data_IF_288729878120
#
_entry.id   IF_288729878120
#
_cell.length_a   1.000
_cell.length_b   1.000
_cell.length_c   1.000
_cell.angle_alpha   90.00
_cell.angle_beta   90.00
_cell.angle_gamma   90.00
#
_symmetry.space_group_name_H-M   'P 1'
#
loop_
_entity.id
_entity.type
_entity.pdbx_description
1 polymer ?
#
# COMPACT_ATOMS: atom_id res chain seq x y z
N UNK A 1 8.01 -38.90 66.46
CA UNK A 1 7.78 -39.93 65.74
C UNK A 1 7.43 -40.14 64.80
N UNK A 2 7.85 -41.04 63.58
CA UNK A 2 7.21 -41.57 62.81
C UNK A 2 6.13 -41.12 61.36
N UNK A 3 6.98 -40.86 60.47
CA UNK A 3 6.57 -41.56 59.31
C UNK A 3 5.08 -41.79 58.63
N UNK A 4 5.05 -41.63 57.51
CA UNK A 4 5.04 -42.71 56.58
C UNK A 4 4.54 -41.54 55.47
N UNK A 5 5.16 -41.55 54.44
CA UNK A 5 5.06 -41.57 52.74
C UNK A 5 4.27 -43.03 52.50
N UNK A 6 2.91 -43.33 51.77
CA UNK A 6 3.36 -44.41 50.65
C UNK A 6 2.42 -43.88 49.33
N UNK A 7 2.96 -43.95 48.53
CA UNK A 7 1.91 -43.72 47.19
C UNK A 7 2.17 -44.66 46.24
N UNK A 8 0.96 -44.87 45.30
CA UNK A 8 0.47 -46.00 44.51
C UNK A 8 -0.82 -46.59 44.85
N UNK A 9 -1.36 -46.76 43.56
CA UNK A 9 -1.45 -46.95 41.71
C UNK A 9 -2.84 -46.50 41.44
N UNK A 10 -2.91 -46.05 40.18
CA UNK A 10 -3.90 -46.55 39.41
C UNK A 10 -5.23 -45.59 39.47
N UNK A 11 -5.71 -44.85 38.87
CA UNK A 11 -7.31 -45.34 38.76
C UNK A 11 -7.05 -44.09 37.28
N UNK A 12 -7.63 -45.05 36.15
CA UNK A 12 -7.82 -44.39 34.90
C UNK A 12 -8.53 -43.22 34.71
N UNK A 13 -8.42 -41.99 34.74
CA UNK A 13 -9.12 -41.26 34.41
C UNK A 13 -10.22 -41.23 33.08
N UNK A 14 -11.50 -41.51 32.76
CA UNK A 14 -11.70 -41.39 31.79
C UNK A 14 -12.37 -40.15 31.88
N UNK A 15 -12.18 -39.22 30.53
CA UNK A 15 -12.38 -38.17 30.63
C UNK A 15 -13.52 -37.99 29.85
N UNK A 16 -14.79 -37.42 31.07
CA UNK A 16 -16.03 -37.30 30.99
C UNK A 16 -15.89 -35.57 29.93
N UNK A 17 -16.14 -35.58 28.96
CA UNK A 17 -16.50 -34.40 27.93
C UNK A 17 -18.16 -34.27 28.52
N UNK A 18 -17.94 -33.40 29.55
CA UNK A 18 -18.99 -32.55 29.53
C UNK A 18 -19.76 -31.37 28.71
N UNK A 19 -20.31 -31.46 27.85
CA UNK A 19 -20.92 -30.46 27.06
C UNK A 19 -21.13 -29.38 27.84
N UNK A 20 -20.78 -28.26 27.87
CA UNK A 20 -20.91 -26.99 28.36
C UNK A 20 -21.74 -26.32 27.41
N UNK A 21 -23.44 -25.70 27.72
CA UNK A 21 -23.75 -24.71 26.92
C UNK A 21 -23.06 -23.55 27.14
N UNK A 22 -22.41 -22.99 26.30
CA UNK A 22 -21.86 -21.95 26.38
C UNK A 22 -23.22 -20.84 26.51
N UNK A 23 -24.18 -20.18 27.79
CA UNK A 23 -24.54 -19.44 28.25
C UNK A 23 -23.68 -18.20 27.50
N UNK A 24 -24.28 -17.51 26.36
CA UNK A 24 -23.18 -16.51 25.70
C UNK A 24 -24.26 -15.16 26.68
N UNK A 25 -23.59 -14.79 27.81
CA UNK A 25 -24.11 -13.11 27.85
C UNK A 25 -23.80 -12.77 26.39
N UNK A 26 -25.38 -12.33 26.01
CA UNK A 26 -25.37 -11.04 24.98
C UNK A 26 -24.54 -10.39 25.21
N UNK A 27 -23.02 -10.10 25.02
CA UNK A 27 -22.37 -8.07 24.63
C UNK A 27 -23.54 -7.65 23.84
N UNK A 28 -24.01 -6.55 24.80
CA UNK A 28 -24.67 -5.63 23.54
C UNK A 28 -24.17 -5.49 22.45
N UNK A 29 -24.88 -5.40 21.54
CA UNK A 29 -24.31 -5.30 20.67
C UNK A 29 -23.38 -3.47 20.16
N UNK A 30 -22.40 -3.34 19.65
CA UNK A 30 -22.03 -2.22 19.81
C UNK A 30 -22.82 -1.17 19.35
N UNK A 31 -23.04 0.27 19.87
CA UNK A 31 -24.44 1.08 18.94
C UNK A 31 -23.46 0.70 17.81
N UNK A 32 -24.65 0.07 16.50
CA UNK A 32 -24.47 1.05 15.36
C UNK A 32 -24.00 2.38 14.92
N UNK A 33 -22.88 2.17 14.80
CA UNK A 33 -22.63 4.11 14.34
C UNK A 33 -23.31 3.95 13.10
N UNK A 34 -24.54 4.38 13.27
CA UNK A 34 -24.95 4.53 11.38
C UNK A 34 -24.50 5.94 10.98
N UNK A 35 -22.91 6.88 11.13
CA UNK A 35 -22.51 7.44 10.44
C UNK A 35 -21.39 6.07 9.74
N UNK A 36 -21.12 5.03 10.39
CA UNK A 36 -20.80 4.06 9.40
C UNK A 36 -21.07 4.79 8.19
N UNK A 37 -20.01 5.28 7.17
CA UNK A 37 -20.14 5.95 6.12
C UNK A 37 -20.53 5.44 5.18
N UNK A 38 -21.94 5.77 4.78
CA UNK A 38 -22.52 4.49 3.36
C UNK A 38 -20.93 4.78 2.72
N UNK A 39 -21.08 3.27 1.99
CA UNK A 39 -19.79 3.35 0.61
C UNK A 39 -19.87 4.16 -0.25
N UNK A 40 -19.21 4.89 -0.56
CA UNK A 40 -19.02 5.75 -1.67
C UNK A 40 -19.53 4.37 -2.92
N UNK A 41 -20.16 5.17 -3.39
CA UNK A 41 -20.48 4.38 -4.87
C UNK A 41 -19.82 2.89 -5.23
N UNK A 42 -20.30 2.05 -4.85
CA UNK A 42 -19.11 0.85 -4.88
C UNK A 42 -19.15 1.05 -6.25
N UNK A 43 -17.58 1.00 -7.17
CA UNK A 43 -17.48 0.55 -8.43
C UNK A 43 -17.69 -0.49 -8.94
N UNK A 44 -17.63 -0.73 -10.01
CA UNK A 44 -18.08 -2.31 -10.62
C UNK A 44 -17.40 -3.36 -10.14
N UNK A 45 -18.06 -4.40 -10.34
CA UNK A 45 -17.28 -5.81 -9.65
C UNK A 45 -16.15 -5.84 -10.52
N UNK A 46 -14.96 -5.93 -10.19
CA UNK A 46 -13.72 -6.72 -10.77
C UNK A 46 -13.25 -7.61 -9.96
N UNK A 47 -12.47 -8.46 -11.16
CA UNK A 47 -12.03 -9.87 -10.63
C UNK A 47 -10.39 -9.21 -10.27
N UNK A 48 -9.62 -10.32 -9.13
CA UNK A 48 -8.57 -10.25 -8.84
C UNK A 48 -7.47 -10.87 -10.01
N UNK A 49 -6.38 -10.53 -10.62
CA UNK A 49 -5.69 -11.20 -11.49
C UNK A 49 -4.24 -10.85 -10.50
N UNK A 50 -3.64 -11.83 -10.02
CA UNK A 50 -1.93 -11.99 -9.66
C UNK A 50 -1.20 -12.18 -11.32
N UNK A 51 -0.06 -11.66 -10.89
CA UNK A 51 1.02 -11.36 -11.94
C UNK A 51 2.43 -11.53 -11.01
N UNK A 52 3.41 -12.08 -11.92
CA UNK A 52 4.59 -12.24 -11.18
C UNK A 52 4.61 -10.62 -11.11
N UNK A 53 5.86 -10.02 -10.00
CA UNK A 53 5.77 -8.85 -9.41
C UNK A 53 6.93 -8.03 -10.57
N UNK A 54 6.49 -6.84 -10.47
CA UNK A 54 7.31 -6.32 -11.73
C UNK A 54 7.50 -4.92 -11.07
N UNK A 55 8.78 -3.91 -11.14
CA UNK A 55 8.84 -2.54 -10.91
C UNK A 55 8.39 -1.70 -11.52
N UNK A 56 7.46 -0.94 -11.07
CA UNK A 56 7.02 -0.12 -11.74
C UNK A 56 7.26 1.39 -11.46
N UNK A 57 8.12 1.82 -10.35
CA UNK A 57 8.49 3.35 -10.16
C UNK A 57 9.83 2.74 -9.20
N UNK A 58 10.69 3.39 -9.51
CA UNK A 58 11.83 3.50 -8.28
C UNK A 58 12.49 5.03 -8.63
N UNK A 59 11.92 6.12 -7.62
CA UNK A 59 12.56 7.14 -7.60
C UNK A 59 13.65 7.52 -7.13
N UNK A 60 14.88 6.21 -7.36
CA UNK A 60 16.33 5.96 -7.34
C UNK A 60 16.99 6.01 -8.67
N UNK A 61 16.21 5.72 -9.72
CA UNK A 61 16.54 5.41 -10.78
C UNK A 61 17.33 7.12 -11.21
N UNK A 62 17.86 7.51 -11.94
CA UNK A 62 18.18 8.72 -12.36
C UNK A 62 17.74 8.79 -13.24
N UNK A 63 17.42 10.85 -14.10
CA UNK A 63 16.60 10.95 -15.17
C UNK A 63 18.03 10.72 -16.13
N UNK A 64 17.72 10.63 -17.11
CA UNK A 64 18.98 10.80 -18.21
C UNK A 64 19.39 11.94 -18.86
N UNK A 65 20.08 12.78 -18.28
CA UNK A 65 20.58 13.79 -18.91
C UNK A 65 19.73 15.27 -18.50
N UNK A 66 20.18 16.14 -17.59
CA UNK A 66 20.99 17.31 -17.71
C UNK A 66 22.24 17.62 -16.97
N UNK A 67 23.03 18.31 -17.08
CA UNK A 67 24.33 19.02 -16.47
C UNK A 67 24.16 18.90 -15.16
N UNK A 68 23.79 17.64 -14.41
CA UNK A 68 23.89 17.75 -12.88
C UNK A 68 24.63 16.71 -12.34
N UNK A 69 24.91 17.27 -11.07
CA UNK A 69 25.84 16.03 -10.23
C UNK A 69 25.21 14.96 -9.86
N UNK A 70 26.40 13.95 -10.19
CA UNK A 70 26.16 12.56 -9.56
C UNK A 70 24.53 12.11 -8.54
N UNK A 71 24.94 12.91 -7.44
CA UNK A 71 24.51 12.93 -5.88
C UNK A 71 23.27 13.99 -6.13
N UNK A 72 22.89 14.54 -7.34
CA UNK A 72 21.72 14.94 -7.67
C UNK A 72 20.85 14.61 -8.79
N UNK A 73 21.26 13.59 -9.26
CA UNK A 73 20.39 12.26 -10.34
C UNK A 73 19.45 12.01 -10.21
N UNK A 74 19.38 11.92 -8.51
CA UNK A 74 18.10 11.43 -8.02
C UNK A 74 17.01 11.93 -7.03
N UNK A 75 16.26 12.70 -7.46
CA UNK A 75 15.68 13.44 -6.79
C UNK A 75 14.87 13.04 -5.57
N UNK A 76 15.10 12.55 -4.50
CA UNK A 76 13.94 11.97 -3.37
C UNK A 76 12.64 13.17 -3.88
N UNK A 77 11.83 12.46 -3.56
CA UNK A 77 10.66 13.13 -3.75
C UNK A 77 9.77 14.15 -2.34
N UNK A 78 9.69 15.32 -2.62
CA UNK A 78 9.85 16.26 -2.08
C UNK A 78 7.95 17.24 -1.63
N UNK A 79 8.03 17.49 -0.82
CA UNK A 79 6.31 17.62 -0.41
C UNK A 79 5.88 17.92 -1.11
N UNK A 80 4.42 17.97 -1.32
CA UNK A 80 3.71 18.61 -2.18
C UNK A 80 3.36 18.75 -3.60
N UNK A 81 4.13 18.17 -4.59
CA UNK A 81 4.53 17.95 -5.37
C UNK A 81 3.48 16.66 -5.89
N UNK A 82 2.70 16.36 -6.65
CA UNK A 82 2.35 15.23 -7.45
C UNK A 82 2.74 14.71 -8.87
N UNK A 83 3.40 13.27 -8.28
CA UNK A 83 4.07 12.53 -9.05
C UNK A 83 3.32 11.87 -9.82
N UNK A 84 2.65 11.91 -11.11
CA UNK A 84 2.01 10.44 -12.14
C UNK A 84 3.43 9.95 -12.40
N UNK A 85 2.77 8.34 -12.44
CA UNK A 85 3.59 7.37 -12.17
C UNK A 85 2.80 6.60 -12.74
N UNK A 86 3.23 5.80 -14.34
CA UNK A 86 2.97 5.25 -14.96
C UNK A 86 2.99 3.72 -14.68
N UNK A 87 1.99 3.45 -13.98
CA UNK A 87 2.13 1.36 -13.29
C UNK A 87 1.78 0.44 -14.44
N UNK A 88 1.28 0.83 -15.50
CA UNK A 88 0.85 -0.45 -16.38
C UNK A 88 1.75 -0.79 -16.99
N UNK A 89 3.40 -0.63 -17.11
CA UNK A 89 4.41 -0.63 -17.61
C UNK A 89 5.50 -0.93 -16.95
N UNK A 90 6.45 -1.87 -17.04
CA UNK A 90 7.54 -1.67 -16.06
C UNK A 90 8.34 -0.61 -16.60
N UNK A 91 8.88 -0.24 -15.40
CA UNK A 91 10.15 0.46 -15.80
C UNK A 91 11.48 -0.12 -15.73
N UNK A 92 12.13 0.22 -17.11
CA UNK A 92 13.62 0.14 -16.98
C UNK A 92 14.40 1.26 -17.65
N UNK A 93 14.64 2.34 -16.87
CA UNK A 93 15.09 3.60 -17.14
C UNK A 93 14.09 4.75 -17.41
N UNK A 94 14.35 5.98 -17.42
CA UNK A 94 13.73 6.97 -17.74
C UNK A 94 13.86 7.22 -19.20
N UNK A 95 14.61 6.62 -20.04
CA UNK A 95 14.66 6.72 -21.41
C UNK A 95 13.87 5.87 -22.45
N UNK A 96 12.67 4.83 -21.75
CA UNK A 96 12.76 3.39 -22.54
C UNK A 96 11.28 3.32 -22.74
N UNK A 97 10.78 2.77 -23.53
CA UNK A 97 10.08 1.85 -24.56
C UNK A 97 9.87 0.47 -23.23
N UNK A 98 8.85 0.92 -22.61
CA UNK A 98 8.24 0.29 -21.68
C UNK A 98 7.35 -0.91 -22.15
N UNK A 99 7.33 -2.29 -21.60
CA UNK A 99 6.61 -2.93 -21.77
C UNK A 99 5.07 -3.11 -21.37
N UNK A 100 4.44 -3.24 -21.90
CA UNK A 100 2.94 -3.39 -21.17
C UNK A 100 2.71 -4.60 -20.15
N UNK A 101 2.30 -4.68 -18.86
CA UNK A 101 2.48 -5.94 -18.19
C UNK A 101 1.16 -5.52 -17.40
N UNK A 102 0.18 -4.96 -17.64
CA UNK A 102 -1.36 -5.24 -17.39
C UNK A 102 -2.04 -4.43 -18.52
N UNK A 103 -3.61 -4.83 -18.49
CA UNK A 103 -4.36 -4.51 -19.55
C UNK A 103 -4.42 -3.16 -19.44
N UNK A 104 -4.91 -2.14 -20.55
CA UNK A 104 -5.60 -1.22 -20.64
C UNK A 104 -7.22 -0.87 -19.92
N UNK A 105 -7.56 -1.65 -19.95
CA UNK A 105 -8.66 -2.27 -19.55
C UNK A 105 -8.35 -2.32 -17.47
N UNK A 106 -7.37 -2.93 -17.48
CA UNK A 106 -7.20 -2.47 -15.66
C UNK A 106 -7.73 -1.63 -14.69
N UNK A 107 -8.41 -1.32 -13.77
CA UNK A 107 -9.53 -0.41 -13.01
C UNK A 107 -9.02 -0.19 -11.71
N UNK A 108 -7.65 -0.79 -11.50
CA UNK A 108 -7.11 -0.66 -9.97
C UNK A 108 -5.96 -1.95 -10.01
N UNK A 109 -4.55 -1.56 -9.38
CA UNK A 109 -3.50 -2.24 -9.03
C UNK A 109 -3.37 -2.90 -7.80
N UNK A 110 -2.65 -3.46 -7.34
CA UNK A 110 -2.07 -4.07 -6.33
C UNK A 110 -0.79 -4.05 -6.04
N UNK A 111 -0.07 -3.39 -4.65
CA UNK A 111 1.15 -3.00 -4.72
C UNK A 111 1.89 -3.14 -3.82
N UNK A 112 3.18 -2.41 -3.64
CA UNK A 112 3.94 -3.50 -2.38
C UNK A 112 4.97 -1.54 -2.89
N UNK A 113 4.70 -1.25 -1.74
CA UNK A 113 5.37 0.62 -1.73
C UNK A 113 6.56 0.23 -0.70
N UNK A 114 7.59 0.73 -1.30
CA UNK A 114 8.40 0.81 -0.16
C UNK A 114 8.94 2.26 -0.21
N UNK A 115 9.12 3.07 1.20
CA UNK A 115 9.93 4.35 1.28
C UNK A 115 11.12 3.99 1.94
N UNK A 116 11.94 4.79 1.09
CA UNK A 116 13.97 4.63 1.62
C UNK A 116 14.44 6.27 2.08
N UNK A 117 15.23 6.07 2.44
CA UNK A 117 16.00 7.36 3.66
C UNK A 117 15.51 8.31 3.30
N UNK A 118 14.12 8.44 4.25
CA UNK A 118 13.21 9.19 4.88
C UNK A 118 13.88 10.46 5.43
N UNK A 119 13.50 11.83 5.37
CA UNK A 119 13.92 12.97 5.82
C UNK A 119 12.43 13.80 6.54
N UNK A 120 12.56 14.17 7.58
CA UNK A 120 11.21 14.86 8.60
C UNK A 120 10.44 13.80 8.05
N UNK A 121 9.33 13.85 9.46
CA UNK A 121 8.36 13.29 9.44
C UNK A 121 7.25 13.25 7.99
N UNK A 122 6.64 12.50 7.84
CA UNK A 122 5.79 12.32 6.72
C UNK A 122 5.20 11.48 6.38
N UNK A 123 4.32 11.06 4.82
CA UNK A 123 3.87 9.93 4.51
C UNK A 123 3.36 10.14 3.38
N UNK A 124 3.35 9.04 2.58
CA UNK A 124 2.83 9.14 1.44
C UNK A 124 1.19 9.14 0.58
N UNK A 125 0.61 9.81 -0.03
CA UNK A 125 -0.44 9.43 -0.80
C UNK A 125 -0.70 9.03 -1.82
N UNK A 126 -0.78 8.00 -2.16
CA UNK A 126 -1.29 7.05 -3.55
C UNK A 126 -2.92 7.25 -4.04
N UNK A 127 -3.13 8.04 -4.94
CA UNK A 127 -4.63 8.23 -5.56
C UNK A 127 -4.97 8.02 -7.34
N UNK A 128 -5.99 7.21 -7.72
CA UNK A 128 -6.17 7.25 -9.09
C UNK A 128 -6.20 8.24 -9.77
N UNK A 129 -6.66 9.64 -8.81
CA UNK A 129 -6.62 10.91 -9.80
C UNK A 129 -5.26 12.25 -9.00
N UNK A 130 -5.12 12.99 -10.04
CA UNK A 130 -4.48 14.29 -9.44
C UNK A 130 -5.14 14.90 -8.50
N UNK A 131 -5.94 15.02 -8.18
CA UNK A 131 -7.11 16.23 -7.57
C UNK A 131 -6.81 15.24 -5.96
N UNK A 132 -7.32 13.58 -5.79
CA UNK A 132 -7.14 13.35 -4.84
C UNK A 132 -6.16 12.90 -4.17
N UNK A 133 -4.59 12.47 -5.46
CA UNK A 133 -3.61 12.91 -4.27
C UNK A 133 -2.96 14.03 -3.64
N UNK A 134 -3.48 14.87 -4.48
CA UNK A 134 -3.29 16.68 -4.04
C UNK A 134 -3.63 16.92 -2.82
N UNK A 135 -5.30 16.44 -2.54
CA UNK A 135 -5.64 16.65 -1.01
C UNK A 135 -5.12 15.77 0.08
N UNK A 136 -4.25 15.00 -0.37
CA UNK A 136 -3.34 14.44 1.09
C UNK A 136 -4.36 14.14 2.55
N UNK A 137 -5.35 13.83 1.70
CA UNK A 137 -6.54 13.34 2.88
C UNK A 137 -6.48 11.44 3.13
N UNK A 138 -5.30 11.20 2.49
CA UNK A 138 -5.28 9.53 3.22
C UNK A 138 -3.46 9.20 2.85
N UNK A 139 -3.38 8.22 3.84
CA UNK A 139 -1.84 7.86 3.71
C UNK A 139 -1.69 6.37 3.61
N UNK A 140 -0.92 6.10 2.25
CA UNK A 140 -0.50 4.92 1.80
C UNK A 140 0.69 4.08 3.01
N UNK A 141 1.35 5.07 3.52
CA UNK A 141 2.50 4.97 4.68
C UNK A 141 2.46 5.96 5.63
N UNK A 142 2.86 5.81 6.21
CA UNK A 142 3.53 7.35 7.30
C UNK A 142 4.73 6.50 8.21
N UNK A 143 5.73 8.00 8.57
CA UNK A 143 7.44 7.74 9.08
C UNK A 143 7.48 8.75 9.68
N UNK A 144 8.14 8.68 10.69
CA UNK A 144 8.42 9.75 11.98
C UNK A 144 9.66 10.68 12.65
N UNK A 145 10.55 9.44 11.97
CA UNK A 145 11.57 10.33 11.30
C UNK A 145 12.62 9.74 10.63
N UNK A 146 13.69 10.82 9.96
CA UNK A 146 14.51 10.54 9.32
C UNK A 146 15.64 9.60 8.84
N UNK A 147 15.89 8.72 7.97
CA UNK A 147 16.83 7.83 7.44
C UNK A 147 15.80 6.18 8.03
N UNK A 148 14.32 6.40 7.92
CA UNK A 148 13.27 5.03 8.22
C UNK A 148 13.61 4.61 6.59
N UNK A 149 13.39 3.06 6.34
CA UNK A 149 13.00 2.16 5.46
C UNK A 149 11.76 2.03 5.92
N UNK A 150 10.59 2.06 5.47
CA UNK A 150 9.22 1.90 5.94
C UNK A 150 8.50 1.15 4.60
N UNK A 151 8.08 0.50 4.77
CA UNK A 151 6.74 -0.55 3.80
C UNK A 151 5.53 -0.99 3.89
N UNK A 152 4.55 -0.66 2.75
CA UNK A 152 3.25 -0.94 3.24
C UNK A 152 2.74 -1.67 1.86
N UNK A 153 1.55 -2.30 1.67
CA UNK A 153 1.31 -3.20 0.94
C UNK A 153 -0.29 -2.60 0.80
N UNK A 154 -0.76 -2.24 -0.93
CA UNK A 154 -1.88 -2.14 -0.64
C UNK A 154 -3.03 -2.53 -2.22
N UNK A 155 -3.72 -1.57 -2.00
CA UNK A 155 -4.49 -1.19 -3.73
C UNK A 155 -4.55 -0.08 -3.89
N UNK A 156 -4.70 0.23 -5.30
CA UNK A 156 -5.52 1.72 -5.92
C UNK A 156 -5.86 1.96 -7.34
N UNK A 157 -6.67 2.24 -6.83
CA UNK A 157 -7.56 2.42 -8.13
C UNK A 157 -6.59 3.13 -9.49
N UNK A 158 -6.37 2.78 -10.73
CA UNK A 158 -5.68 3.30 -11.71
C UNK A 158 -6.71 4.69 -12.49
N UNK A 159 -6.24 5.71 -12.60
CA UNK A 159 -6.31 6.48 -13.59
C UNK A 159 -5.84 7.00 -14.43
N UNK A 160 -5.69 8.14 -15.51
CA UNK A 160 -5.34 8.39 -16.55
C UNK A 160 -3.90 9.62 -15.64
N UNK A 161 -3.38 10.25 -17.08
CA UNK A 161 -2.21 11.22 -16.11
C UNK A 161 -2.39 12.80 -15.71
N UNK A 162 -3.66 12.56 -15.83
CA UNK A 162 -4.31 13.95 -16.00
C UNK A 162 -5.02 14.45 -17.54
N UNK A 163 -5.42 15.73 -17.76
CA UNK A 163 -5.57 16.19 -19.17
C UNK A 163 -4.97 16.25 -20.16
N UNK A 164 -3.57 15.87 -20.36
CA UNK A 164 -2.51 15.73 -21.44
C UNK A 164 -3.28 15.25 -22.70
N UNK A 165 -2.99 15.86 -23.36
CA UNK A 165 -3.40 14.84 -24.67
C UNK A 165 -2.45 13.48 -24.96
N UNK A 166 -2.73 12.41 -25.11
CA UNK A 166 -1.89 11.46 -25.00
C UNK A 166 -1.81 10.48 -23.81
N UNK A 167 -2.09 11.22 -22.76
CA UNK A 167 -1.71 10.85 -21.33
C UNK A 167 -3.10 10.36 -20.92
N UNK A 168 -4.41 10.39 -21.64
CA UNK A 168 -5.53 10.02 -21.29
C UNK A 168 -5.66 8.46 -21.31
N UNK A 169 -5.00 7.90 -21.39
CA UNK A 169 -4.98 6.09 -21.48
C UNK A 169 -4.64 5.89 -20.00
N UNK A 170 -5.89 4.78 -19.37
CA UNK A 170 -5.99 4.45 -17.94
C UNK A 170 -4.11 3.56 -17.86
N UNK A 171 -3.99 3.29 -16.60
CA UNK A 171 -2.39 3.31 -16.56
C UNK A 171 -1.44 4.15 -15.55
N UNK A 172 -2.12 4.99 -14.67
CA UNK A 172 -1.77 5.71 -13.50
C UNK A 172 -1.74 5.11 -12.29
N UNK A 173 -0.79 6.57 -11.42
CA UNK A 173 -1.29 6.26 -9.92
C UNK A 173 -0.83 7.56 -9.78
N UNK A 174 -1.12 8.18 -9.03
CA UNK A 174 -0.49 9.57 -8.61
C UNK A 174 -0.04 9.04 -7.44
N UNK A 175 1.27 9.82 -6.92
CA UNK A 175 1.77 9.72 -6.00
C UNK A 175 1.97 11.01 -5.08
N UNK A 176 2.34 11.39 -4.02
CA UNK A 176 2.28 12.70 -3.27
C UNK A 176 2.92 12.50 -1.65
N UNK A 177 4.28 13.04 -1.78
CA UNK A 177 4.30 12.95 -0.01
C UNK A 177 3.88 14.05 0.96
N UNK A 178 3.48 14.13 1.41
CA UNK A 178 3.18 14.80 2.51
C UNK A 178 4.01 15.43 4.11
N UNK A 179 3.61 15.60 4.92
CA UNK A 179 4.32 15.72 6.29
C UNK A 179 4.63 17.32 6.56
N UNK A 180 6.06 17.33 7.55
CA UNK A 180 6.47 18.61 7.85
C UNK A 180 7.03 19.43 7.11
N UNK A 181 7.14 20.42 6.78
CA UNK A 181 7.75 21.36 6.14
C UNK A 181 9.15 20.96 5.71
N UNK A 182 9.15 20.28 4.40
CA UNK A 182 10.72 19.66 3.72
C UNK A 182 11.05 18.35 3.64
N UNK A 183 9.54 17.48 3.90
CA UNK A 183 9.92 16.17 4.18
C UNK A 183 10.19 15.48 2.52
N UNK A 184 10.72 14.83 2.47
CA UNK A 184 11.50 13.71 1.62
C UNK A 184 11.65 12.33 1.79
N UNK A 185 11.73 11.24 1.12
CA UNK A 185 12.05 10.25 0.72
C UNK A 185 12.05 9.35 -0.59
N UNK A 186 12.76 8.47 -0.71
CA UNK A 186 13.15 7.43 -2.15
C UNK A 186 11.71 6.66 -2.15
N UNK A 187 10.98 6.63 -3.23
CA UNK A 187 9.92 6.14 -2.90
C UNK A 187 9.83 4.50 -4.01
N UNK A 188 9.55 3.70 -4.18
CA UNK A 188 9.53 2.47 -4.93
C UNK A 188 8.30 1.81 -5.13
N UNK A 189 7.50 1.43 -6.13
CA UNK A 189 6.33 0.69 -6.38
C UNK A 189 6.77 -0.45 -7.06
N UNK A 190 6.44 -1.50 -6.58
CA UNK A 190 6.26 -2.82 -7.23
C UNK A 190 5.08 -3.38 -7.46
N UNK A 191 4.49 -3.81 -8.75
CA UNK A 191 3.28 -4.17 -9.09
C UNK A 191 2.84 -5.50 -8.51
N UNK A 192 1.97 -5.90 -7.84
CA UNK A 192 1.71 -7.91 -7.76
C UNK A 192 0.68 -8.12 -8.58
N UNK A 193 -0.29 -7.76 -8.73
CA UNK A 193 -1.74 -7.71 -9.06
C UNK A 193 -2.44 -6.60 -10.08
N UNK A 194 -3.41 -7.32 -10.56
CA UNK A 194 -4.33 -6.00 -11.26
C UNK A 194 -5.77 -6.37 -11.00
N UNK A 195 -6.79 -5.37 -11.26
CA UNK A 195 -8.25 -5.91 -11.02
C UNK A 195 -8.82 -5.40 -12.03
N UNK A 196 -9.13 -6.44 -13.10
CA UNK A 196 -10.45 -6.48 -14.26
C UNK A 196 -11.60 -6.56 -14.06
N UNK A 197 -12.62 -5.70 -14.84
CA UNK A 197 -13.73 -5.66 -15.00
C UNK A 197 -14.55 -6.81 -14.84
#
# INVERSE_FOLDING_TARGET
MSYTRFIRSGLLAVGLVIGGSLVGSALAAPPVNDEAGALAKAGPKSSYVPIESYRAYDSRNALPTLDVPPDQRVPKLGQGYVQPVRVATNEVSFQQISVPQIPATATAVTYNLTVDQTEGAGFITLAGTHEAAAAQQTAAVNWTTSGQTVGNGGSVLLGTAGDVPGFMTPGWVHLTVGGTPGARAHVIIDITGYYEP
#
